data_IF_484671051792
#
_entry.id   IF_484671051792
#
_cell.length_a   1.000
_cell.length_b   1.000
_cell.length_c   1.000
_cell.angle_alpha   90.00
_cell.angle_beta   90.00
_cell.angle_gamma   90.00
#
_symmetry.space_group_name_H-M   'P 1'
#
loop_
_entity.id
_entity.type
_entity.pdbx_description
1 polymer ?
#
# COMPACT_ATOMS: atom_id res chain seq x y z
N UNK A 1 22.41 -3.56 39.94
CA UNK A 1 21.86 -1.89 40.28
C UNK A 1 20.58 -1.69 40.53
N UNK A 2 20.26 -1.60 41.73
CA UNK A 2 18.43 -1.65 41.97
C UNK A 2 17.81 -2.44 41.99
N UNK A 3 17.62 -2.98 42.95
CA UNK A 3 16.52 -4.42 43.52
C UNK A 3 14.85 -3.29 43.47
N UNK A 4 13.73 -3.61 42.91
CA UNK A 4 12.33 -3.51 43.19
C UNK A 4 12.11 -3.65 44.85
N UNK A 5 12.04 -2.81 45.49
CA UNK A 5 11.28 -2.32 46.63
C UNK A 5 10.37 -1.53 46.75
N UNK A 6 9.34 -2.18 46.24
CA UNK A 6 7.75 -1.80 46.57
C UNK A 6 7.52 -1.93 48.07
N UNK A 7 7.42 -1.10 48.94
CA UNK A 7 7.31 -0.95 50.02
C UNK A 7 5.78 -0.71 50.16
N UNK A 8 5.24 -1.89 50.43
CA UNK A 8 3.66 -1.85 50.74
C UNK A 8 3.08 -1.28 51.88
N UNK A 9 3.22 -0.23 52.46
CA UNK A 9 2.90 0.37 53.85
C UNK A 9 1.61 0.09 54.27
N UNK A 10 0.77 -0.49 54.32
CA UNK A 10 -0.38 -0.70 54.89
C UNK A 10 -0.26 -0.66 56.12
N UNK A 11 -0.35 0.56 56.68
CA UNK A 11 -0.50 1.00 57.92
C UNK A 11 -2.00 0.97 58.29
N UNK A 12 -2.15 -0.31 59.25
CA UNK A 12 -3.78 -0.27 60.08
C UNK A 12 -4.33 0.37 60.47
N UNK A 13 -5.85 1.75 59.86
CA UNK A 13 -5.88 2.53 60.61
C UNK A 13 -7.50 3.17 60.06
N UNK A 14 -8.72 2.28 60.81
CA UNK A 14 -9.90 2.22 60.94
C UNK A 14 -10.03 3.78 60.21
N UNK A 15 -10.60 4.20 59.09
CA UNK A 15 -12.30 5.19 59.26
C UNK A 15 -11.94 5.22 57.47
N UNK A 16 -13.11 4.89 56.99
CA UNK A 16 -13.47 5.02 55.79
C UNK A 16 -12.48 6.21 54.87
N UNK A 17 -11.36 5.50 54.11
CA UNK A 17 -10.54 6.18 53.25
C UNK A 17 -11.24 5.87 52.15
N UNK A 18 -12.37 6.27 51.47
CA UNK A 18 -12.74 6.46 50.16
C UNK A 18 -11.48 6.43 49.18
N UNK A 19 -11.26 5.43 48.90
CA UNK A 19 -10.06 4.99 47.62
C UNK A 19 -10.96 5.74 46.56
N UNK A 20 -10.44 7.33 46.01
CA UNK A 20 -10.50 7.59 44.81
C UNK A 20 -9.27 6.99 43.96
N UNK A 21 -10.12 5.79 43.38
CA UNK A 21 -9.39 5.31 41.68
C UNK A 21 -9.72 6.32 41.42
N UNK A 22 -8.97 7.13 41.32
CA UNK A 22 -9.29 8.28 40.12
C UNK A 22 -8.60 6.97 38.70
N UNK A 23 -10.38 6.96 38.40
CA UNK A 23 -9.75 6.16 37.46
C UNK A 23 -9.84 6.60 35.89
N UNK A 24 -8.64 7.18 35.62
CA UNK A 24 -8.21 6.87 34.34
C UNK A 24 -8.65 6.05 33.68
N UNK A 25 -9.29 5.92 32.76
CA UNK A 25 -9.65 5.04 32.13
C UNK A 25 -8.01 4.48 31.29
N UNK A 26 -7.55 3.35 31.69
CA UNK A 26 -6.59 2.50 31.19
C UNK A 26 -6.92 2.11 30.03
N UNK A 27 -7.47 3.05 29.16
CA UNK A 27 -7.04 3.14 27.41
C UNK A 27 -6.05 1.52 27.23
N UNK A 28 -6.37 0.30 27.96
CA UNK A 28 -5.65 -0.73 27.40
C UNK A 28 -6.17 -0.78 25.81
N UNK A 29 -5.25 -0.11 25.61
CA UNK A 29 -5.01 0.03 23.99
C UNK A 29 -4.34 -1.67 23.89
N UNK A 30 -5.34 -2.37 23.44
CA UNK A 30 -4.98 -4.06 23.14
C UNK A 30 -4.62 -3.61 21.19
N UNK A 31 -3.39 -2.57 21.40
CA UNK A 31 -3.11 -2.73 20.04
C UNK A 31 -2.21 -3.50 19.86
N UNK A 32 -2.67 -4.92 19.70
CA UNK A 32 -1.66 -5.74 18.78
C UNK A 32 -0.82 -4.71 17.46
N UNK A 33 0.07 -4.84 17.42
CA UNK A 33 0.85 -3.94 16.39
C UNK A 33 0.34 -4.33 14.84
N UNK A 34 -0.04 -3.02 14.69
CA UNK A 34 -1.07 -3.10 13.36
C UNK A 34 0.13 -3.61 12.29
N UNK A 35 -0.27 -4.67 11.74
CA UNK A 35 0.99 -5.01 10.87
C UNK A 35 1.03 -4.40 9.43
N UNK A 36 2.37 -3.47 9.27
CA UNK A 36 2.25 -2.76 8.38
C UNK A 36 2.46 -3.54 7.10
N UNK A 37 1.13 -3.30 6.08
CA UNK A 37 1.28 -3.65 4.94
C UNK A 37 1.42 -2.78 3.66
N UNK A 38 2.30 -2.98 2.56
CA UNK A 38 2.22 -2.22 1.56
C UNK A 38 1.62 -3.15 0.28
N UNK A 39 1.26 -1.95 -0.73
CA UNK A 39 0.22 -1.31 -0.71
C UNK A 39 -0.23 -1.14 0.92
N UNK A 40 -0.86 -0.11 1.39
CA UNK A 40 -1.56 0.06 2.51
C UNK A 40 -3.03 -0.04 2.45
N UNK A 41 -4.08 -0.99 3.04
CA UNK A 41 -5.27 -0.94 2.65
C UNK A 41 -6.25 0.55 2.71
N UNK A 42 -5.30 1.27 4.23
CA UNK A 42 -6.66 2.23 4.46
C UNK A 42 -7.98 1.78 4.45
N UNK A 43 -8.72 2.32 3.70
CA UNK A 43 -9.93 1.67 3.66
C UNK A 43 -10.22 1.08 1.87
N UNK A 44 -9.35 0.30 1.43
CA UNK A 44 -9.61 -0.38 0.46
C UNK A 44 -9.52 -1.98 1.32
N UNK A 45 -9.96 -3.16 0.15
CA UNK A 45 -9.72 -4.51 0.12
C UNK A 45 -8.42 -4.60 0.19
N UNK A 46 -7.84 -6.10 0.45
CA UNK A 46 -6.43 -6.10 0.20
C UNK A 46 -6.06 -6.43 -1.04
N UNK A 47 -4.71 -5.49 -1.45
CA UNK A 47 -4.39 -5.31 -2.73
C UNK A 47 -4.11 -6.65 -3.71
N UNK A 48 -4.15 -7.88 -2.72
CA UNK A 48 -3.60 -9.36 -3.21
C UNK A 48 -5.11 -9.92 -3.99
N UNK A 49 -5.95 -9.29 -3.59
CA UNK A 49 -7.21 -9.83 -4.36
C UNK A 49 -7.25 -9.12 -5.75
N UNK A 50 -6.43 -8.32 -6.22
CA UNK A 50 -6.49 -7.61 -7.69
C UNK A 50 -5.62 -8.43 -8.37
N UNK A 51 -4.61 -9.03 -7.47
CA UNK A 51 -3.51 -9.83 -8.43
C UNK A 51 -4.20 -11.21 -9.25
N UNK A 52 -3.90 -11.22 -10.52
CA UNK A 52 -4.11 -12.70 -11.34
C UNK A 52 -3.10 -13.70 -11.27
N UNK A 53 -2.30 -13.36 -11.34
CA UNK A 53 -0.73 -14.04 -11.23
C UNK A 53 -0.44 -14.22 -9.94
N UNK A 54 0.54 -15.21 -9.04
CA UNK A 54 0.91 -15.09 -7.80
C UNK A 54 1.66 -14.55 -7.42
N UNK A 55 1.36 -13.19 -6.76
CA UNK A 55 2.02 -12.32 -6.15
C UNK A 55 2.05 -12.75 -4.63
N UNK A 56 3.00 -12.03 -3.70
CA UNK A 56 3.44 -12.47 -2.32
C UNK A 56 3.44 -11.57 -1.40
N UNK A 57 3.29 -11.90 -0.76
CA UNK A 57 3.75 -10.49 0.69
C UNK A 57 5.17 -11.01 1.78
N UNK A 58 6.16 -10.21 1.28
CA UNK A 58 7.27 -10.53 2.05
C UNK A 58 7.28 -9.73 3.16
N UNK A 59 7.86 -9.88 4.03
CA UNK A 59 8.37 -9.36 5.40
C UNK A 59 9.66 -8.82 4.98
N UNK A 60 9.65 -7.03 4.61
CA UNK A 60 10.72 -6.56 4.66
C UNK A 60 10.69 -5.00 5.68
N UNK A 61 11.98 -5.00 6.83
CA UNK A 61 11.62 -4.18 7.45
C UNK A 61 10.63 -3.87 8.74
N UNK A 62 10.18 -4.81 8.87
CA UNK A 62 8.65 -4.99 10.17
C UNK A 62 7.71 -4.71 8.86
N UNK A 63 7.13 -4.82 7.36
CA UNK A 63 6.19 -4.77 7.18
C UNK A 63 6.22 -5.58 5.77
N UNK A 64 5.29 -6.11 5.56
CA UNK A 64 4.22 -7.36 4.29
C UNK A 64 4.30 -6.22 2.90
N UNK A 65 5.32 -6.56 2.35
CA UNK A 65 5.14 -5.75 0.99
C UNK A 65 4.67 -6.75 0.11
N UNK A 66 3.81 -6.36 -0.73
CA UNK A 66 3.32 -7.22 -1.78
C UNK A 66 4.09 -7.12 -3.24
N UNK A 67 4.81 -8.51 -3.64
CA UNK A 67 6.07 -8.27 -4.40
C UNK A 67 5.61 -9.49 -5.40
N UNK A 68 5.94 -9.24 -7.04
CA UNK A 68 6.26 -10.42 -7.65
C UNK A 68 7.26 -11.25 -6.93
N UNK A 69 6.70 -12.58 -7.92
CA UNK A 69 8.04 -13.91 -7.76
C UNK A 69 9.40 -13.39 -8.05
N UNK A 70 10.23 -14.18 -8.07
CA UNK A 70 11.58 -13.70 -8.57
C UNK A 70 11.70 -14.05 -10.17
N UNK A 71 11.87 -12.83 -10.89
CA UNK A 71 12.49 -13.04 -12.41
C UNK A 71 10.72 -12.79 -12.86
N UNK A 72 10.05 -12.10 -12.26
CA UNK A 72 9.08 -11.68 -12.72
C UNK A 72 8.23 -9.68 -12.32
N UNK A 73 7.76 -9.53 -13.27
CA UNK A 73 7.54 -8.14 -12.83
C UNK A 73 6.38 -7.60 -12.87
N UNK A 74 5.67 -6.47 -12.54
CA UNK A 74 4.54 -6.14 -12.09
C UNK A 74 4.29 -5.32 -13.70
N UNK A 75 3.14 -6.03 -14.28
CA UNK A 75 2.16 -4.49 -15.29
C UNK A 75 0.88 -4.64 -14.45
N UNK A 76 0.33 -3.69 -14.65
CA UNK A 76 -1.06 -3.53 -14.53
C UNK A 76 -2.11 -2.67 -15.82
N UNK A 77 -3.24 -3.11 -15.43
CA UNK A 77 -4.32 -3.14 -16.94
C UNK A 77 -5.11 -2.09 -15.87
N UNK A 78 -5.90 -1.73 -16.89
CA UNK A 78 -6.83 -0.77 -17.07
C UNK A 78 -7.69 -0.16 -18.16
N UNK A 79 -8.38 0.81 -17.96
CA UNK A 79 -9.43 1.47 -19.07
C UNK A 79 -9.33 3.13 -18.99
N UNK A 80 -8.80 4.05 -20.19
CA UNK A 80 -8.71 5.30 -19.89
C UNK A 80 -10.06 5.66 -19.48
N UNK A 81 -11.15 5.19 -19.73
CA UNK A 81 -12.25 5.94 -18.62
C UNK A 81 -12.33 5.96 -17.15
N UNK A 82 -11.91 4.48 -16.43
CA UNK A 82 -10.68 4.92 -15.12
C UNK A 82 -9.63 5.91 -14.70
N UNK A 83 -9.70 6.64 -15.69
CA UNK A 83 -8.14 7.11 -15.73
C UNK A 83 -8.48 8.35 -15.84
N UNK A 84 -7.71 9.63 -15.42
CA UNK A 84 -7.71 11.26 -15.45
C UNK A 84 -7.31 10.99 -16.55
N UNK A 85 -6.17 10.33 -17.66
CA UNK A 85 -5.27 10.33 -18.56
C UNK A 85 -6.12 10.35 -19.78
N UNK A 86 -6.41 11.41 -20.62
CA UNK A 86 -7.37 11.32 -21.72
C UNK A 86 -6.44 9.95 -22.52
N UNK A 87 -7.31 9.88 -23.48
CA UNK A 87 -7.24 8.51 -24.82
C UNK A 87 -6.46 9.07 -25.85
N UNK A 88 -5.21 8.74 -26.01
CA UNK A 88 -4.19 9.38 -26.84
C UNK A 88 -4.59 9.14 -28.71
N UNK A 89 -5.10 10.22 -29.18
CA UNK A 89 -5.17 10.35 -31.02
C UNK A 89 -6.66 10.32 -31.38
N UNK A 90 -7.06 8.95 -31.81
CA UNK A 90 -8.27 8.29 -32.17
C UNK A 90 -8.73 7.28 -31.11
N UNK A 91 -8.12 6.94 -30.12
CA UNK A 91 -8.70 6.07 -28.84
C UNK A 91 -10.00 6.66 -28.42
N UNK A 92 -10.63 5.42 -27.56
CA UNK A 92 -11.89 5.96 -27.15
C UNK A 92 -11.81 5.61 -25.40
N UNK A 93 -12.40 5.66 -24.48
CA UNK A 93 -12.51 5.97 -23.17
C UNK A 93 -12.47 4.49 -22.80
N UNK A 94 -12.99 3.64 -23.90
CA UNK A 94 -13.18 1.91 -23.29
C UNK A 94 -11.35 1.23 -23.66
N UNK A 95 -10.96 2.20 -24.49
CA UNK A 95 -10.18 1.27 -24.91
C UNK A 95 -8.43 0.69 -23.70
N UNK A 96 -8.19 -0.22 -23.47
CA UNK A 96 -7.57 -0.75 -22.52
C UNK A 96 -5.94 0.30 -22.77
N UNK A 97 -5.59 0.79 -21.30
CA UNK A 97 -4.56 1.24 -20.82
C UNK A 97 -3.67 0.20 -19.93
N UNK A 98 -2.33 0.15 -20.68
CA UNK A 98 -1.66 -0.77 -19.53
C UNK A 98 -0.59 -0.03 -19.42
N UNK A 99 -0.13 0.07 -17.90
CA UNK A 99 0.65 0.50 -17.13
C UNK A 99 2.34 -0.11 -17.60
N UNK A 100 3.24 0.51 -18.24
CA UNK A 100 4.31 -0.12 -18.38
C UNK A 100 5.05 -0.97 -17.22
N UNK A 101 5.63 -2.16 -17.81
CA UNK A 101 6.80 -2.46 -16.00
C UNK A 101 7.68 -1.94 -16.16
N UNK A 102 8.61 -2.39 -15.04
CA UNK A 102 9.89 -2.06 -14.45
C UNK A 102 10.53 -3.44 -15.78
N UNK A 103 11.93 -2.75 -16.55
CA UNK A 103 12.90 -3.45 -17.50
C UNK A 103 13.22 -4.31 -16.48
N UNK A 104 14.09 -4.23 -15.16
CA UNK A 104 14.33 -4.92 -14.28
C UNK A 104 13.88 -4.75 -12.96
N UNK A 105 14.19 -6.14 -12.14
CA UNK A 105 14.29 -5.59 -10.80
C UNK A 105 15.10 -4.34 -10.29
N UNK A 106 16.53 -4.11 -10.68
CA UNK A 106 17.12 -3.24 -10.22
C UNK A 106 17.05 -1.71 -10.44
N UNK A 107 16.14 -1.93 -11.67
CA UNK A 107 15.48 -0.38 -12.40
C UNK A 107 14.47 0.18 -11.47
N UNK A 108 13.67 -0.35 -10.02
CA UNK A 108 13.33 -0.51 -9.31
C UNK A 108 13.80 0.21 -8.36
N UNK A 109 15.23 -0.13 -8.06
CA UNK A 109 16.09 0.51 -6.83
C UNK A 109 15.77 -0.18 -5.37
N UNK A 110 14.97 -1.14 -5.00
CA UNK A 110 14.56 -1.77 -4.52
C UNK A 110 13.21 -1.45 -3.23
N UNK A 111 12.82 -0.18 -4.03
CA UNK A 111 11.19 0.28 -4.13
C UNK A 111 10.16 -1.00 -3.93
N UNK A 112 9.04 -0.19 -3.20
CA UNK A 112 8.33 -1.43 -3.51
C UNK A 112 7.23 -1.15 -4.34
N UNK A 113 6.27 -1.95 -4.54
CA UNK A 113 5.41 -1.45 -5.50
C UNK A 113 4.35 -0.51 -5.47
N UNK A 114 4.10 0.23 -4.23
CA UNK A 114 3.26 1.26 -3.97
C UNK A 114 4.11 2.08 -3.93
N UNK A 115 5.05 2.22 -3.91
CA UNK A 115 6.41 3.50 -4.25
C UNK A 115 6.83 3.46 -5.42
N UNK A 116 7.26 2.40 -6.12
CA UNK A 116 7.78 2.66 -7.20
C UNK A 116 6.18 3.53 -8.46
N UNK A 117 5.30 2.90 -8.07
CA UNK A 117 3.72 3.06 -9.64
C UNK A 117 2.96 3.69 -8.80
N UNK A 118 3.01 4.41 -6.87
CA UNK A 118 2.03 5.48 -6.24
C UNK A 118 1.04 5.03 -6.05
N UNK A 119 0.94 3.46 -5.93
CA UNK A 119 -0.26 2.68 -5.41
C UNK A 119 -0.86 3.47 -4.22
N UNK A 120 -2.26 3.78 -4.31
CA UNK A 120 -2.84 4.97 -2.92
C UNK A 120 -4.36 3.72 -3.08
N UNK A 121 -4.65 3.83 -1.87
CA UNK A 121 -6.36 3.56 -1.77
C UNK A 121 -7.24 5.17 -1.87
N UNK A 122 -8.40 5.51 -2.63
CA UNK A 122 -8.77 6.84 -2.84
C UNK A 122 -10.21 6.68 -3.40
N UNK A 123 -10.83 6.45 -1.99
CA UNK A 123 -12.16 6.43 -1.69
C UNK A 123 -12.56 4.73 -1.84
N UNK A 124 -12.06 3.66 -1.31
CA UNK A 124 -12.40 2.22 -1.68
C UNK A 124 -11.83 1.86 -2.75
N UNK A 125 -11.19 2.68 -3.87
CA UNK A 125 -10.98 2.11 -4.69
C UNK A 125 -8.92 2.16 -4.97
N UNK A 126 -8.12 1.03 -5.38
CA UNK A 126 -6.70 0.95 -5.63
C UNK A 126 -6.54 2.03 -6.71
N UNK A 127 -5.42 2.93 -6.98
CA UNK A 127 -5.25 3.97 -7.90
C UNK A 127 -3.72 3.95 -8.31
N UNK A 128 -3.17 4.49 -9.69
CA UNK A 128 -1.90 4.12 -9.63
C UNK A 128 -2.09 5.90 -9.83
N UNK A 129 -0.71 6.47 -9.36
CA UNK A 129 0.20 8.23 -9.92
C UNK A 129 1.21 8.38 -10.17
N UNK A 130 1.89 6.90 -10.60
CA UNK A 130 3.19 7.09 -10.96
C UNK A 130 3.36 5.95 -12.13
N UNK A 131 3.99 6.76 -13.24
CA UNK A 131 4.38 5.88 -14.51
C UNK A 131 5.50 5.82 -15.24
N UNK A 132 6.59 5.34 -13.94
CA UNK A 132 8.10 5.91 -14.53
C UNK A 132 8.48 4.99 -15.66
N UNK A 133 7.67 4.20 -16.23
CA UNK A 133 7.99 3.42 -17.42
C UNK A 133 6.70 3.91 -18.51
N UNK A 134 6.31 5.12 -18.23
CA UNK A 134 5.12 5.56 -19.05
C UNK A 134 4.26 4.65 -19.02
N UNK A 135 3.25 4.44 -20.63
CA UNK A 135 2.22 3.79 -20.42
C UNK A 135 2.03 3.10 -22.05
N UNK A 136 1.39 1.91 -22.24
CA UNK A 136 1.31 1.09 -23.61
C UNK A 136 -0.28 1.25 -23.73
N UNK A 137 -0.66 1.33 -25.15
CA UNK A 137 -2.02 1.41 -25.51
C UNK A 137 -2.00 0.81 -27.09
N UNK A 138 -2.51 -0.26 -27.48
CA UNK A 138 -2.72 -0.91 -28.66
C UNK A 138 -1.65 -1.91 -28.92
N UNK A 139 -0.54 -2.09 -28.31
CA UNK A 139 0.75 -2.82 -28.33
C UNK A 139 1.60 -2.22 -29.57
N UNK A 140 1.82 -1.10 -29.07
CA UNK A 140 2.63 -0.09 -29.28
C UNK A 140 3.73 -0.13 -28.29
N UNK A 141 5.14 0.72 -28.63
CA UNK A 141 5.77 0.93 -27.42
C UNK A 141 5.50 1.71 -26.40
N UNK A 142 6.13 1.46 -25.14
CA UNK A 142 5.85 2.65 -23.99
C UNK A 142 5.81 4.18 -24.45
N UNK A 143 4.98 4.88 -24.30
CA UNK A 143 5.02 6.37 -24.84
C UNK A 143 4.66 7.15 -22.86
N UNK A 144 5.03 7.85 -23.36
CA UNK A 144 5.18 9.07 -21.77
C UNK A 144 6.25 9.23 -20.85
N UNK A 145 7.28 8.39 -21.30
CA UNK A 145 8.27 7.66 -20.20
C UNK A 145 9.18 9.27 -20.07
N UNK A 146 9.10 10.00 -19.74
CA UNK A 146 9.05 11.20 -19.21
C UNK A 146 8.55 11.95 -17.66
N UNK A 147 7.73 11.08 -17.32
CA UNK A 147 6.88 11.34 -16.15
C UNK A 147 5.99 12.99 -16.34
N UNK A 148 5.60 12.86 -17.52
CA UNK A 148 4.54 13.57 -17.81
C UNK A 148 3.10 13.21 -16.98
N UNK A 149 2.92 11.61 -17.05
CA UNK A 149 1.67 11.75 -16.59
C UNK A 149 1.71 11.22 -14.69
N UNK A 150 2.84 11.64 -14.42
CA UNK A 150 2.79 12.10 -12.88
C UNK A 150 2.00 12.82 -12.25
N UNK A 151 1.26 12.04 -11.44
CA UNK A 151 0.05 12.57 -10.26
C UNK A 151 -1.30 12.37 -10.92
N UNK A 152 -0.96 11.53 -12.08
CA UNK A 152 -2.50 11.68 -13.40
C UNK A 152 -3.26 10.10 -12.25
N UNK A 153 -4.06 10.14 -11.66
CA UNK A 153 -5.19 8.54 -10.84
C UNK A 153 -5.46 7.75 -11.63
N UNK A 154 -5.53 6.88 -12.05
CA UNK A 154 -5.74 5.60 -12.82
C UNK A 154 -6.35 4.32 -12.06
N UNK A 155 -7.66 4.13 -12.37
CA UNK A 155 -7.93 2.90 -11.13
C UNK A 155 -7.48 1.44 -11.55
N UNK A 156 -6.83 1.24 -10.67
CA UNK A 156 -6.53 -0.63 -11.14
C UNK A 156 -7.44 -1.89 -10.97
N UNK A 157 -7.49 -2.29 -12.67
CA UNK A 157 -8.37 -3.10 -12.53
C UNK A 157 -7.63 -4.88 -12.13
N UNK A 158 -6.93 -5.12 -12.44
CA UNK A 158 -5.89 -5.98 -12.16
C UNK A 158 -3.86 -5.64 -12.16
N UNK A 159 -3.56 -6.71 -11.66
CA UNK A 159 -1.78 -6.08 -11.42
C UNK A 159 -1.42 -7.63 -12.02
N UNK A 160 -0.66 -7.58 -13.34
CA UNK A 160 -0.03 -9.09 -12.98
C UNK A 160 1.53 -8.93 -12.95
N UNK A 161 2.39 -10.32 -12.96
CA UNK A 161 3.49 -10.67 -12.41
C UNK A 161 3.80 -11.24 -13.71
N UNK A 162 5.05 -10.75 -14.54
CA UNK A 162 5.23 -11.73 -16.01
C UNK A 162 6.68 -11.51 -16.15
#
# INVERSE_FOLDING_TARGET
>A
MYPFMFILICLFGYVNAECLIDTLPQETTSSAPELCRDPNPSTCEDFKEWTVSPAEYIEKDGCFMLTCPENTYPSFFSQFQYSEIPPPGNLIPQNALEISPPTSLEEMGGASLSEYFGIICDDGVWKLTKYPNGITFNKDPPSYTNGSLNGYKTEIFTMNCY
#
